data_IF_436499695246
#
_entry.id   IF_436499695246
#
_cell.length_a   1.000
_cell.length_b   1.000
_cell.length_c   1.000
_cell.angle_alpha   90.00
_cell.angle_beta   90.00
_cell.angle_gamma   90.00
#
_symmetry.space_group_name_H-M   'P 1'
#
loop_
_entity.id
_entity.type
_entity.pdbx_description
1 polymer ?
#
# COMPACT_ATOMS: atom_id res chain seq x y z
N UNK A 1 7.13 -18.26 -9.48
CA UNK A 1 6.13 -18.69 -9.95
C UNK A 1 4.73 -18.67 -9.22
N UNK A 2 3.72 -17.97 -10.26
CA UNK A 2 2.38 -17.97 -8.84
C UNK A 2 1.14 -17.99 -9.84
N UNK A 3 0.30 -19.38 -8.89
CA UNK A 3 -0.75 -20.49 -9.63
C UNK A 3 -2.12 -19.22 -9.68
N UNK A 4 -2.51 -18.96 -11.01
CA UNK A 4 -3.81 -18.36 -11.10
C UNK A 4 -4.94 -18.98 -11.36
N UNK A 5 -6.03 -18.75 -10.64
CA UNK A 5 -7.10 -19.24 -10.93
C UNK A 5 -7.95 -18.97 -11.80
N UNK A 6 -7.68 -19.57 -13.46
CA UNK A 6 -8.74 -18.97 -14.50
C UNK A 6 -10.11 -19.17 -14.51
N UNK A 7 -10.78 -20.53 -13.55
CA UNK A 7 -11.86 -20.66 -13.56
C UNK A 7 -12.40 -20.50 -12.03
N UNK A 8 -13.06 -19.67 -11.37
CA UNK A 8 -13.79 -19.55 -10.52
C UNK A 8 -15.21 -19.91 -10.69
N UNK A 9 -15.91 -20.77 -9.79
CA UNK A 9 -17.16 -21.14 -9.55
C UNK A 9 -17.85 -20.43 -8.40
N UNK A 10 -17.48 -18.91 -7.92
CA UNK A 10 -18.08 -18.12 -7.20
C UNK A 10 -18.83 -17.15 -7.91
N UNK A 11 -19.83 -16.78 -6.56
CA UNK A 11 -20.81 -15.49 -6.94
C UNK A 11 -20.05 -14.67 -7.64
N UNK A 12 -20.79 -14.25 -8.31
CA UNK A 12 -20.08 -12.97 -9.40
C UNK A 12 -20.29 -11.63 -8.02
N UNK A 13 -21.09 -11.22 -7.88
CA UNK A 13 -21.88 -10.01 -7.24
C UNK A 13 -20.92 -10.23 -5.73
N UNK A 14 -20.89 -10.98 -5.15
CA UNK A 14 -20.17 -10.66 -3.47
C UNK A 14 -18.64 -11.30 -3.32
N UNK A 15 -18.33 -11.38 -5.01
CA UNK A 15 -16.80 -12.27 -4.45
C UNK A 15 -15.83 -12.24 -5.93
N UNK A 16 -16.94 -12.11 -6.86
CA UNK A 16 -15.70 -12.14 -7.81
C UNK A 16 -15.69 -10.79 -8.30
N UNK A 17 -16.31 -10.03 -8.40
CA UNK A 17 -16.13 -8.39 -8.34
C UNK A 17 -14.99 -7.70 -7.46
N UNK A 18 -15.61 -7.83 -6.67
CA UNK A 18 -14.61 -7.21 -5.71
C UNK A 18 -12.55 -7.59 -5.49
N UNK A 19 -12.86 -8.93 -5.34
CA UNK A 19 -11.63 -9.82 -5.36
C UNK A 19 -10.99 -9.47 -6.86
N UNK A 20 -11.79 -8.81 -8.27
CA UNK A 20 -10.80 -8.28 -9.53
C UNK A 20 -10.78 -6.82 -9.11
N UNK A 21 -11.36 -6.26 -8.41
CA UNK A 21 -11.26 -4.77 -8.28
C UNK A 21 -9.96 -4.97 -7.64
N UNK A 22 -9.67 -5.81 -6.44
CA UNK A 22 -9.12 -5.84 -5.90
C UNK A 22 -7.22 -5.89 -6.44
N UNK A 23 -7.52 -7.32 -7.38
CA UNK A 23 -6.16 -7.59 -7.81
C UNK A 23 -5.89 -6.64 -8.85
N UNK A 24 -6.79 -6.04 -9.65
CA UNK A 24 -6.61 -4.79 -10.68
C UNK A 24 -6.23 -4.08 -10.02
N UNK A 25 -6.33 -3.51 -8.79
CA UNK A 25 -5.72 -2.26 -8.21
C UNK A 25 -4.98 -2.24 -7.89
N UNK A 26 -3.84 -4.01 -7.04
CA UNK A 26 -2.33 -4.52 -6.51
C UNK A 26 -2.02 -4.14 -7.49
N UNK A 27 -2.27 -4.74 -8.83
CA UNK A 27 -1.35 -4.76 -9.85
C UNK A 27 -1.26 -3.53 -10.63
N UNK A 28 -2.21 -2.54 -10.65
CA UNK A 28 -1.55 -1.38 -11.11
C UNK A 28 -0.74 -0.65 -10.00
N UNK A 29 -0.78 -0.42 -8.89
CA UNK A 29 -0.13 0.09 -7.55
C UNK A 29 1.48 -0.43 -7.69
N UNK A 30 1.31 -1.83 -7.88
CA UNK A 30 2.48 -2.53 -7.95
C UNK A 30 3.11 -2.51 -9.57
N UNK A 31 2.36 -2.59 -10.41
CA UNK A 31 3.22 -2.73 -12.18
C UNK A 31 3.24 -4.11 -12.32
N UNK A 32 2.49 -5.09 -11.31
CA UNK A 32 3.13 -6.56 -11.87
C UNK A 32 1.66 -6.57 -12.28
N UNK A 33 1.89 -7.69 -13.48
CA UNK A 33 1.00 -7.92 -14.61
C UNK A 33 0.68 -9.07 -14.06
N UNK A 34 -0.16 -9.60 -12.43
CA UNK A 34 -0.86 -10.77 -12.29
C UNK A 34 -2.23 -10.44 -11.89
N UNK A 35 -2.96 -12.16 -12.69
CA UNK A 35 -4.24 -11.74 -12.20
C UNK A 35 -4.60 -11.99 -11.12
N UNK A 36 -3.84 -12.80 -9.82
CA UNK A 36 -4.43 -13.55 -8.75
C UNK A 36 -3.56 -13.34 -7.77
N UNK A 37 -3.34 -12.36 -7.05
CA UNK A 37 -2.53 -11.72 -5.67
C UNK A 37 -2.75 -12.72 -4.53
N UNK A 38 -4.46 -12.97 -4.39
CA UNK A 38 -4.89 -14.03 -3.35
C UNK A 38 -4.55 -15.46 -3.36
N UNK A 39 -4.18 -16.05 -4.41
CA UNK A 39 -3.66 -17.20 -4.19
C UNK A 39 -2.20 -17.23 -3.28
N UNK A 40 -2.42 -19.19 -2.76
CA UNK A 40 -1.14 -19.23 -2.22
C UNK A 40 -0.54 -20.18 -3.01
N UNK A 41 -0.81 -20.85 -4.21
CA UNK A 41 -0.05 -21.72 -4.89
C UNK A 41 1.48 -20.88 -5.31
N UNK A 42 2.21 -20.68 -5.13
CA UNK A 42 3.52 -20.16 -4.93
C UNK A 42 4.72 -20.64 -4.98
N UNK A 43 5.60 -20.69 -5.86
CA UNK A 43 7.14 -21.32 -6.12
C UNK A 43 7.87 -20.53 -6.28
N UNK A 44 8.84 -20.31 -5.21
CA UNK A 44 10.37 -18.92 -5.80
C UNK A 44 11.42 -19.77 -4.97
N UNK A 45 12.75 -18.98 -6.22
CA UNK A 45 14.21 -19.58 -5.53
C UNK A 45 14.04 -18.84 -4.14
N UNK A 46 15.00 -19.85 -3.30
CA UNK A 46 15.78 -19.55 -2.26
C UNK A 46 16.04 -18.40 -2.13
N UNK A 47 17.14 -17.94 -2.96
CA UNK A 47 17.67 -16.44 -3.23
C UNK A 47 17.38 -14.96 -3.43
N UNK A 48 15.58 -15.27 -4.08
CA UNK A 48 14.61 -14.67 -4.02
C UNK A 48 14.16 -13.95 -2.65
N UNK A 49 13.69 -15.24 -1.92
CA UNK A 49 12.60 -14.93 -0.70
C UNK A 49 13.32 -14.77 0.76
N UNK A 50 14.78 -14.99 0.68
CA UNK A 50 16.08 -14.72 1.90
C UNK A 50 15.74 -13.23 1.65
N UNK A 51 15.87 -12.56 0.65
CA UNK A 51 15.79 -11.08 0.79
C UNK A 51 14.65 -10.29 1.44
N UNK A 52 13.61 -11.39 1.16
CA UNK A 52 12.48 -10.45 1.87
C UNK A 52 12.16 -10.50 3.13
N UNK A 53 12.08 -9.42 4.03
CA UNK A 53 11.10 -9.40 5.22
C UNK A 53 9.99 -9.44 5.14
N UNK A 54 8.69 -10.62 5.41
CA UNK A 54 7.40 -10.53 5.48
C UNK A 54 6.97 -9.67 6.76
N UNK A 55 6.10 -9.11 7.00
CA UNK A 55 5.61 -8.69 8.06
C UNK A 55 3.78 -8.99 8.10
N UNK A 56 3.07 -9.76 9.23
CA UNK A 56 1.93 -10.00 9.11
C UNK A 56 1.48 -10.85 7.72
N UNK A 57 0.29 -10.02 7.22
CA UNK A 57 -0.59 -10.55 6.29
C UNK A 57 0.03 -10.32 4.88
N UNK A 58 1.31 -9.67 4.95
CA UNK A 58 2.01 -9.15 3.34
C UNK A 58 2.28 -10.82 2.41
N UNK A 59 2.13 -11.52 3.21
CA UNK A 59 2.53 -13.17 2.37
C UNK A 59 1.51 -13.02 1.04
N UNK A 60 0.51 -12.33 0.72
CA UNK A 60 -0.24 -12.44 -0.26
C UNK A 60 0.59 -11.46 -1.46
N UNK A 61 0.91 -10.51 -0.91
CA UNK A 61 1.75 -9.34 -1.52
C UNK A 61 3.67 -9.57 -1.79
N UNK A 62 3.80 -10.68 -1.87
CA UNK A 62 5.05 -11.63 -2.11
C UNK A 62 5.59 -11.14 -3.93
N UNK A 63 4.34 -11.16 -4.42
CA UNK A 63 4.86 -11.30 -6.14
C UNK A 63 5.13 -9.69 -5.75
N UNK A 64 4.14 -8.94 -5.62
CA UNK A 64 4.25 -7.02 -5.91
C UNK A 64 5.67 -6.45 -5.15
N UNK A 65 6.12 -7.18 -3.93
CA UNK A 65 7.30 -6.92 -3.17
C UNK A 65 8.81 -7.25 -3.59
N UNK A 66 8.23 -8.42 -4.72
CA UNK A 66 9.62 -9.04 -5.32
C UNK A 66 9.66 -8.28 -6.77
N UNK A 67 8.63 -7.81 -7.57
CA UNK A 67 8.71 -7.37 -8.86
C UNK A 67 10.02 -5.82 -8.12
N UNK A 68 9.81 -5.20 -7.65
CA UNK A 68 10.87 -4.07 -7.06
C UNK A 68 12.27 -4.56 -7.04
N UNK A 69 12.55 -5.95 -6.35
CA UNK A 69 13.41 -6.45 -6.86
C UNK A 69 14.13 -6.93 -8.35
N UNK A 70 13.20 -6.58 -9.51
CA UNK A 70 13.34 -6.81 -10.28
C UNK A 70 13.02 -8.60 -11.00
N UNK A 71 12.90 -9.32 -10.09
CA UNK A 71 12.48 -10.51 -10.14
C UNK A 71 11.02 -11.23 -11.16
N UNK A 72 11.45 -11.57 -12.14
CA UNK A 72 10.55 -11.91 -13.24
C UNK A 72 9.51 -13.20 -12.90
N UNK A 73 8.03 -12.75 -12.75
CA UNK A 73 7.24 -13.64 -12.45
C UNK A 73 6.46 -13.95 -13.35
N UNK A 74 6.05 -15.53 -13.22
CA UNK A 74 5.36 -16.17 -14.28
C UNK A 74 3.95 -16.94 -13.65
N UNK A 75 2.86 -15.72 -14.38
CA UNK A 75 1.70 -17.15 -13.99
C UNK A 75 1.21 -18.56 -14.66
N UNK A 76 1.15 -19.76 -13.69
CA UNK A 76 0.64 -20.56 -13.75
C UNK A 76 -1.20 -21.53 -13.88
N UNK A 77 -1.61 -21.22 -15.27
CA UNK A 77 -3.46 -21.80 -14.78
C UNK A 77 -3.25 -22.42 -13.78
N UNK A 78 -3.95 -22.60 -12.48
CA UNK A 78 -4.43 -23.72 -11.70
C UNK A 78 -5.85 -23.87 -11.72
N UNK A 79 -6.51 -25.32 -11.68
CA UNK A 79 -7.95 -25.31 -11.05
C UNK A 79 -8.26 -25.58 -9.66
N UNK A 80 -9.18 -24.62 -9.94
CA UNK A 80 -9.80 -24.29 -8.64
C UNK A 80 -10.96 -25.83 -8.15
N UNK A 81 -10.58 -26.02 -6.90
CA UNK A 81 -11.06 -27.79 -6.71
C UNK A 81 -12.08 -26.68 -5.86
N UNK A 82 -13.04 -27.02 -5.57
CA UNK A 82 -14.57 -26.45 -4.49
C UNK A 82 -13.66 -27.77 -3.33
N UNK A 83 -13.80 -26.98 -1.97
CA UNK A 83 -13.86 -27.78 -1.27
C UNK A 83 -14.62 -28.74 -0.47
N UNK A 84 -14.80 -30.37 -0.29
CA UNK A 84 -15.55 -30.97 0.00
C UNK A 84 -16.40 -30.92 1.36
N UNK A 85 -15.74 -29.85 2.54
CA UNK A 85 -16.36 -30.09 3.43
C UNK A 85 -16.06 -28.50 4.24
N UNK A 86 -16.77 -27.59 5.01
CA UNK A 86 -16.52 -26.55 6.06
C UNK A 86 -17.10 -25.04 5.64
N UNK A 87 -17.51 -24.89 6.36
CA UNK A 87 -18.05 -22.84 5.61
C UNK A 87 -16.65 -21.92 4.98
N UNK A 88 -16.97 -20.97 4.52
CA UNK A 88 -15.74 -20.02 3.90
C UNK A 88 -15.85 -19.27 5.26
N UNK A 89 -14.56 -19.28 5.77
CA UNK A 89 -13.97 -17.94 6.56
C UNK A 89 -14.28 -16.52 5.91
N UNK A 90 -14.71 -16.45 4.65
CA UNK A 90 -14.29 -15.49 3.94
C UNK A 90 -16.26 -14.33 3.78
N UNK A 91 -15.61 -13.59 4.75
CA UNK A 91 -16.82 -12.30 6.01
C UNK A 91 -16.52 -10.88 4.96
N UNK A 92 -17.61 -10.32 5.28
CA UNK A 92 -17.46 -8.76 4.70
C UNK A 92 -16.84 -8.02 5.12
N UNK A 93 -16.54 -8.60 6.62
CA UNK A 93 -14.92 -7.81 7.42
C UNK A 93 -13.43 -8.46 6.22
N UNK A 94 -13.19 -9.08 5.64
CA UNK A 94 -12.39 -8.98 4.16
C UNK A 94 -12.24 -8.12 3.55
N UNK A 95 -13.26 -8.09 2.87
CA UNK A 95 -13.33 -6.73 2.23
C UNK A 95 -12.68 -5.26 2.66
N UNK A 96 -12.90 -5.04 4.24
CA UNK A 96 -12.22 -3.67 4.50
C UNK A 96 -10.82 -4.23 4.64
N UNK A 97 -10.69 -5.11 5.43
CA UNK A 97 -8.87 -5.84 5.69
C UNK A 97 -8.32 -5.34 4.21
N UNK A 98 -8.81 -5.90 2.65
CA UNK A 98 -8.26 -6.12 1.23
C UNK A 98 -7.33 -3.79 1.15
N UNK A 99 -8.45 -3.57 1.69
CA UNK A 99 -8.74 -2.00 1.30
C UNK A 99 -7.33 -1.26 2.14
N UNK A 100 -7.61 -1.55 3.65
CA UNK A 100 -6.03 -1.39 3.84
C UNK A 100 -4.67 -1.62 3.48
N UNK A 101 -4.84 -3.28 3.42
CA UNK A 101 -3.83 -3.65 2.97
C UNK A 101 -3.33 -3.53 1.32
N UNK A 102 -3.93 -2.68 0.59
CA UNK A 102 -3.86 -2.05 -0.89
C UNK A 102 -3.01 -0.31 -0.27
N UNK A 103 -3.92 -0.02 1.01
CA UNK A 103 -2.77 1.09 0.74
C UNK A 103 -1.60 0.79 1.86
N UNK A 104 -1.31 -0.07 2.46
CA UNK A 104 -0.15 -0.56 3.05
C UNK A 104 0.70 -1.20 1.87
N UNK A 105 0.17 -2.14 0.70
CA UNK A 105 1.16 -1.89 -0.11
C UNK A 105 1.53 -0.66 -0.75
N UNK A 106 0.65 0.06 -1.07
CA UNK A 106 0.61 1.34 -1.95
C UNK A 106 1.96 1.91 -1.14
N UNK A 107 2.00 2.24 0.31
CA UNK A 107 2.72 2.83 0.80
C UNK A 107 4.02 1.95 1.46
N UNK A 108 4.24 0.47 1.33
CA UNK A 108 5.49 0.25 1.26
C UNK A 108 6.15 -0.19 0.10
N UNK A 109 5.47 -0.38 -1.06
CA UNK A 109 5.95 -0.22 -2.48
C UNK A 109 6.91 1.34 -3.22
N UNK A 110 6.19 2.69 -2.19
CA UNK A 110 6.25 3.48 -3.11
C UNK A 110 7.16 5.01 -2.15
N UNK A 111 6.76 4.33 -0.80
CA UNK A 111 6.81 5.71 0.22
C UNK A 111 7.80 5.21 1.13
N UNK A 112 7.88 4.19 1.05
CA UNK A 112 8.83 3.76 2.69
C UNK A 112 9.59 4.10 2.86
N UNK A 113 10.66 4.67 2.00
CA UNK A 113 11.89 5.38 2.04
C UNK A 113 11.43 7.26 2.34
N UNK A 114 10.78 7.75 1.72
CA UNK A 114 10.15 8.64 1.98
C UNK A 114 8.42 9.11 2.60
N UNK A 115 8.04 8.66 3.78
CA UNK A 115 7.04 8.12 4.42
C UNK A 115 6.08 9.87 4.79
N UNK A 116 6.88 11.13 4.52
CA UNK A 116 6.88 12.66 4.44
C UNK A 116 5.63 12.78 3.23
N UNK A 117 6.11 12.10 1.84
CA UNK A 117 5.23 12.38 1.25
C UNK A 117 3.87 11.57 1.16
N UNK A 118 4.04 10.91 1.68
CA UNK A 118 2.66 9.94 2.16
C UNK A 118 1.61 10.70 2.67
N UNK A 119 1.86 10.92 4.02
CA UNK A 119 1.27 11.97 5.00
C UNK A 119 0.91 13.21 4.95
N UNK A 120 2.36 13.86 4.29
CA UNK A 120 2.29 15.15 3.71
C UNK A 120 0.99 15.43 2.29
N UNK A 121 0.65 14.77 1.81
CA UNK A 121 -0.33 14.97 0.48
C UNK A 121 -1.28 14.85 1.30
N UNK A 122 -1.95 13.73 2.47
CA UNK A 122 -2.99 13.78 2.85
C UNK A 122 -3.46 15.36 3.66
N UNK A 123 -1.91 15.17 4.34
CA UNK A 123 -2.07 16.79 5.51
C UNK A 123 -2.29 17.95 4.44
N UNK A 124 -2.07 18.45 3.56
CA UNK A 124 -1.98 19.40 2.83
C UNK A 124 -3.70 19.52 1.85
N UNK A 125 -4.07 18.09 1.95
CA UNK A 125 -5.98 18.51 1.69
C UNK A 125 -6.37 18.70 2.81
N UNK A 126 -6.07 18.21 4.23
CA UNK A 126 -7.08 18.61 5.83
C UNK A 126 -6.07 20.00 5.48
N UNK A 127 -5.23 20.62 5.77
CA UNK A 127 -5.16 21.93 5.58
C UNK A 127 -5.44 23.10 4.72
N UNK A 128 -5.57 22.86 3.97
CA UNK A 128 -6.56 23.81 2.31
C UNK A 128 -8.04 23.63 2.73
N UNK A 129 -8.41 22.11 3.37
CA UNK A 129 -9.82 22.80 3.31
C UNK A 129 -10.30 22.91 4.70
N UNK A 130 -9.31 23.28 5.74
CA UNK A 130 -9.44 24.24 7.00
C UNK A 130 -9.79 25.33 6.72
N UNK A 131 -8.39 25.87 5.77
CA UNK A 131 -7.92 27.07 5.44
C UNK A 131 -9.05 27.93 4.51
N UNK A 132 -9.65 26.79 3.60
CA UNK A 132 -11.06 27.10 3.06
C UNK A 132 -12.02 28.15 3.94
N UNK A 133 -12.14 26.46 4.98
CA UNK A 133 -13.70 27.21 6.04
C UNK A 133 -12.95 28.13 6.81
N UNK A 134 -12.38 28.39 7.37
CA UNK A 134 -11.51 29.37 7.62
C UNK A 134 -11.82 30.79 6.92
N UNK A 135 -11.49 31.13 5.92
CA UNK A 135 -11.53 32.00 5.83
C UNK A 135 -13.22 32.33 4.92
N UNK A 136 -14.16 31.19 4.62
CA UNK A 136 -15.28 31.18 4.52
C UNK A 136 -16.01 31.96 5.60
N UNK A 137 -15.45 31.68 6.90
CA UNK A 137 -16.20 32.15 8.35
C UNK A 137 -15.46 33.72 8.28
N UNK A 138 -14.26 33.90 8.08
CA UNK A 138 -13.77 35.52 8.14
C UNK A 138 -14.88 36.07 7.47
N UNK A 139 -14.40 36.06 6.30
CA UNK A 139 -15.26 36.55 4.57
C UNK A 139 -16.73 36.78 5.50
N UNK A 140 -17.44 36.06 6.03
CA UNK A 140 -18.66 36.48 6.18
C UNK A 140 -18.94 36.85 7.83
N UNK A 141 -17.64 36.88 8.50
CA UNK A 141 -17.84 37.89 9.87
C UNK A 141 -17.16 39.34 9.39
N UNK A 142 -16.42 39.47 8.42
CA UNK A 142 -16.15 40.89 7.90
C UNK A 142 -17.27 41.27 7.24
N UNK A 143 -18.30 40.65 6.40
CA UNK A 143 -18.97 41.36 5.45
C UNK A 143 -20.20 41.23 6.29
N UNK A 144 -20.55 40.65 6.89
CA UNK A 144 -21.91 40.50 6.98
C UNK A 144 -22.01 41.21 8.64
N UNK A 145 -20.90 41.05 9.62
CA UNK A 145 -20.85 41.22 10.88
C UNK A 145 -21.49 39.86 11.71
N UNK A 146 -21.73 39.17 11.09
CA UNK A 146 -22.63 37.84 11.56
C UNK A 146 -21.28 37.24 13.42
N UNK A 147 -22.03 36.98 13.80
CA UNK A 147 -21.42 36.03 15.45
C UNK A 147 -20.59 34.80 14.87
N UNK A 148 -19.70 34.52 15.10
CA UNK A 148 -18.80 33.43 14.27
C UNK A 148 -19.64 32.02 14.90
N UNK A 149 -20.14 32.41 16.16
CA UNK A 149 -20.32 31.05 17.25
C UNK A 149 -21.77 30.61 17.04
N UNK A 150 -22.44 31.72 17.05
CA UNK A 150 -23.88 31.57 16.57
C UNK A 150 -23.97 30.95 15.52
N UNK A 151 -23.70 31.75 14.48
CA UNK A 151 -23.88 31.08 13.07
C UNK A 151 -23.76 29.87 12.42
N UNK A 152 -21.71 29.56 12.93
CA UNK A 152 -21.30 28.98 12.23
C UNK A 152 -20.10 27.85 13.00
N UNK A 153 -20.33 28.00 14.43
CA UNK A 153 -19.78 27.11 15.66
C UNK A 153 -19.42 26.11 14.95
N UNK A 154 -20.32 25.43 14.52
CA UNK A 154 -20.11 23.41 13.91
C UNK A 154 -18.72 23.76 12.60
N UNK A 155 -19.33 25.10 12.13
CA UNK A 155 -18.05 24.84 10.71
C UNK A 155 -16.24 25.38 11.17
N UNK A 156 -16.59 26.16 12.38
CA UNK A 156 -15.08 26.47 12.68
C UNK A 156 -14.72 25.47 13.88
N UNK A 157 -15.99 24.65 14.63
CA UNK A 157 -14.98 23.19 14.93
C UNK A 157 -14.46 22.47 13.72
N UNK A 158 -15.44 22.05 12.96
CA UNK A 158 -14.60 21.39 12.03
C UNK A 158 -13.02 21.90 11.37
N UNK A 159 -13.35 23.07 11.02
CA UNK A 159 -11.77 23.48 10.38
C UNK A 159 -10.90 23.51 11.83
N UNK A 160 -11.26 23.70 12.80
CA UNK A 160 -10.17 23.38 13.77
C UNK A 160 -9.12 22.02 13.62
N UNK A 161 -10.46 20.92 13.78
CA UNK A 161 -10.43 19.87 13.74
C UNK A 161 -9.76 18.89 12.77
N UNK A 162 -9.68 20.03 11.45
CA UNK A 162 -9.07 19.56 10.10
C UNK A 162 -7.54 20.01 10.49
N UNK A 163 -7.58 21.27 10.67
CA UNK A 163 -6.36 21.92 10.99
C UNK A 163 -5.45 20.58 11.93
N UNK A 164 -5.90 20.25 12.90
CA UNK A 164 -5.29 19.39 14.18
C UNK A 164 -4.73 17.89 13.45
N UNK A 165 -5.92 17.51 12.80
CA UNK A 165 -5.51 16.25 11.75
C UNK A 165 -4.61 16.69 10.62
N UNK A 166 -4.69 17.84 10.38
CA UNK A 166 -3.44 18.06 9.38
C UNK A 166 -2.26 18.42 9.75
N UNK A 167 -1.71 18.22 10.89
CA UNK A 167 -0.44 18.67 11.60
C UNK A 167 0.35 17.68 11.90
N UNK A 168 -1.13 16.69 13.07
CA UNK A 168 -0.27 15.21 13.64
C UNK A 168 -0.42 14.31 12.39
N UNK A 169 -0.70 14.77 10.89
CA UNK A 169 -0.38 14.22 9.47
C UNK A 169 1.02 14.78 9.29
N UNK A 170 1.51 15.57 9.13
CA UNK A 170 2.92 16.25 9.18
C UNK A 170 3.64 15.78 10.19
N UNK A 171 3.51 15.69 11.64
CA UNK A 171 4.27 15.21 12.51
C UNK A 171 4.47 13.87 12.72
N UNK A 172 3.44 12.93 12.31
CA UNK A 172 3.50 11.23 11.99
C UNK A 172 4.81 11.12 10.57
N UNK A 173 4.55 12.05 9.74
CA UNK A 173 5.06 11.54 8.63
C UNK A 173 6.74 12.25 8.48
N UNK A 174 6.74 13.03 9.73
CA UNK A 174 8.13 13.68 9.79
C UNK A 174 8.95 11.98 10.77
N UNK A 175 8.10 11.60 11.89
CA UNK A 175 8.51 10.69 12.97
C UNK A 175 8.75 9.43 11.82
N UNK A 176 7.75 8.99 10.67
CA UNK A 176 8.28 8.10 9.63
C UNK A 176 9.35 8.29 8.97
N UNK A 177 9.47 9.64 8.37
CA UNK A 177 11.18 9.64 7.55
C UNK A 177 12.43 9.03 8.85
N UNK A 178 12.44 9.98 9.95
CA UNK A 178 13.12 9.77 10.76
C UNK A 178 13.14 7.93 11.34
N UNK A 179 12.23 7.65 11.52
CA UNK A 179 12.24 5.50 11.82
C UNK A 179 12.63 5.15 10.22
N UNK A 180 12.40 5.41 8.86
CA UNK A 180 12.99 4.74 7.92
C UNK A 180 14.48 5.05 7.84
N UNK A 181 14.72 6.36 7.66
CA UNK A 181 16.69 6.66 7.82
C UNK A 181 17.05 5.53 8.64
N UNK A 182 16.80 5.46 10.20
CA UNK A 182 16.90 4.15 11.29
C UNK A 182 17.32 2.59 10.42
N UNK A 183 16.05 2.56 10.04
CA UNK A 183 15.92 1.62 9.04
C UNK A 183 17.03 0.84 8.51
N UNK A 184 16.93 1.77 7.14
CA UNK A 184 17.72 1.51 6.16
C UNK A 184 19.12 1.49 6.28
N UNK A 185 19.60 2.44 7.37
CA UNK A 185 20.85 2.92 7.73
C UNK A 185 21.10 1.72 8.73
N UNK A 186 20.52 1.48 9.46
CA UNK A 186 21.16 0.26 10.14
C UNK A 186 21.11 -1.52 9.54
N UNK A 187 20.03 -1.36 8.55
CA UNK A 187 19.85 -2.52 8.02
C UNK A 187 21.10 -3.16 7.25
N UNK A 188 22.31 -2.17 6.51
CA UNK A 188 23.05 -2.18 5.70
C UNK A 188 22.92 -2.84 4.68
N UNK A 189 21.33 -2.92 4.30
CA UNK A 189 20.86 -3.45 2.98
C UNK A 189 21.44 -2.43 1.66
N UNK A 190 22.18 -2.75 0.65
CA UNK A 190 22.48 -2.51 -0.69
C UNK A 190 21.37 -2.12 -1.57
N UNK A 191 21.55 -0.80 -2.05
CA UNK A 191 19.88 -0.79 -2.31
C UNK A 191 19.80 -1.30 -4.29
N UNK A 192 20.98 -1.96 -4.70
CA UNK A 192 21.40 -3.10 -5.69
C UNK A 192 21.19 -4.66 -5.47
N UNK A 193 20.71 -5.50 -6.17
CA UNK A 193 20.91 -6.98 -6.12
C UNK A 193 21.96 -7.17 -7.33
N UNK A 194 22.82 -7.61 -7.08
CA UNK A 194 23.46 -8.33 -7.94
C UNK A 194 23.10 -9.43 -8.13
N UNK A 195 23.12 -10.00 -9.94
CA UNK A 195 22.38 -11.73 -10.51
C UNK A 195 23.40 -12.16 -10.86
N UNK A 196 24.74 -11.57 -11.12
CA UNK A 196 25.46 -12.44 -11.70
C UNK A 196 27.00 -11.82 -12.12
N UNK A 197 27.99 -12.13 -11.45
CA UNK A 197 29.32 -11.54 -11.03
C UNK A 197 30.11 -12.46 -12.29
N UNK A 198 30.02 -11.38 -13.18
CA UNK A 198 31.05 -12.30 -14.59
C UNK A 198 32.83 -12.12 -14.11
N UNK A 199 33.49 -12.40 -13.34
CA UNK A 199 35.00 -12.71 -12.70
C UNK A 199 35.49 -13.38 -14.55
N UNK A 200 36.50 -12.43 -14.97
CA UNK A 200 37.55 -13.02 -15.85
C UNK A 200 38.37 -13.96 -15.37
N UNK A 201 38.36 -15.06 -15.53
CA UNK A 201 39.63 -16.21 -14.96
C UNK A 201 40.69 -15.42 -15.69
N UNK A 202 42.10 -14.23 -14.98
CA UNK A 202 43.17 -14.32 -16.02
C UNK A 202 43.82 -15.66 -15.93
N UNK A 203 43.84 -16.14 -17.15
CA UNK A 203 45.07 -16.99 -17.19
C UNK A 203 45.92 -17.02 -16.87
N UNK A 204 46.77 -17.25 -15.90
CA UNK A 204 47.64 -17.31 -15.42
C UNK A 204 48.58 -18.55 -16.07
N UNK A 205 49.28 -18.02 -17.22
CA UNK A 205 50.16 -18.30 -18.34
C UNK A 205 50.90 -18.89 -17.31
N UNK A 206 51.55 -20.13 -17.08
CA UNK A 206 52.66 -20.98 -16.89
C UNK A 206 53.59 -20.50 -15.87
#
# INVERSE_FOLDING_TARGET
VSGWRKHRVDNLLMRKLPSRAANWLASKISGVDIHDFGTTFKAYRREVIEELNLYGEMHRFIPALLSRSGVKIIEIPIKNVVRPKGSSSYGISRTFRVVFDLITLRFLLGYITRPLHFFGRAASYCILAALLLSAYILYDKFVYNVPIFVAHGPLAGLAAILLLVGLIFIATGLIGEMISRVYFESTNKKIYSVRKVHRRETLTAD
#
